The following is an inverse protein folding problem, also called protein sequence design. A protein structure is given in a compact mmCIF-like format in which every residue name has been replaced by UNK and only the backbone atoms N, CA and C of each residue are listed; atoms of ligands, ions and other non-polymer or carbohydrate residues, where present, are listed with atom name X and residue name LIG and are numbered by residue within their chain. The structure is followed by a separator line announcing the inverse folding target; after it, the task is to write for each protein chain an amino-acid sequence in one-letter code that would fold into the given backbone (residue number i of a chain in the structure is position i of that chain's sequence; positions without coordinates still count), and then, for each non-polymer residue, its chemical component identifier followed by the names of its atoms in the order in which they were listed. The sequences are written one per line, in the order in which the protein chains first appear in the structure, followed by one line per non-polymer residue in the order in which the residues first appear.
data_IF_452108618773
#
_entry.id   IF_452108618773
#
_cell.length_a   1.000
_cell.length_b   1.000
_cell.length_c   1.000
_cell.angle_alpha   90.00
_cell.angle_beta   90.00
_cell.angle_gamma   90.00
#
_symmetry.space_group_name_H-M   'P 1'
#
loop_
_entity.id
_entity.type
_entity.pdbx_description
1 polymer ?
#
# COMPACT_ATOMS: atom_id res chain seq x y z
N UNK A 1 -12.37 -7.32 4.15
CA UNK A 1 -11.85 -7.29 5.02
C UNK A 1 -10.69 -5.45 4.65
N UNK A 2 -10.97 -4.84 4.85
CA UNK A 2 -10.10 -3.58 4.59
C UNK A 2 -8.40 -3.82 4.54
N UNK A 3 -7.54 -4.08 3.67
CA UNK A 3 -6.37 -4.13 4.20
C UNK A 3 -5.48 -3.02 4.19
N UNK A 4 -6.26 -1.82 4.45
CA UNK A 4 -5.43 -0.53 4.67
C UNK A 4 -6.07 -0.14 6.53
N UNK A 5 -5.20 -0.57 7.64
CA UNK A 5 -5.70 -0.30 8.78
C UNK A 5 -5.64 1.14 9.21
N UNK A 6 -6.22 1.89 8.68
CA UNK A 6 -5.75 3.53 9.41
C UNK A 6 -6.16 4.03 10.87
N UNK A 7 -6.34 3.02 11.42
CA UNK A 7 -6.44 3.35 13.19
C UNK A 7 -5.04 3.18 13.89
N UNK A 8 -4.25 2.23 13.28
CA UNK A 8 -2.93 2.26 13.76
C UNK A 8 -1.88 3.34 14.00
N UNK A 9 -1.24 3.77 14.66
CA UNK A 9 -0.39 4.42 14.64
C UNK A 9 0.28 4.40 12.80
N UNK A 10 0.55 5.71 12.50
CA UNK A 10 1.19 5.07 11.26
C UNK A 10 3.07 5.32 11.61
N UNK A 11 3.60 4.80 10.75
CA UNK A 11 5.14 4.50 11.29
C UNK A 11 5.70 3.58 9.99
N UNK A 12 6.55 4.54 9.20
CA UNK A 12 7.23 4.12 8.10
C UNK A 12 7.96 2.93 8.25
N UNK A 13 8.07 2.05 7.17
CA UNK A 13 8.57 0.67 7.49
C UNK A 13 9.51 0.17 6.37
N UNK A 14 10.79 0.31 6.48
CA UNK A 14 11.69 -0.34 5.23
C UNK A 14 12.28 -1.53 5.41
N UNK A 15 11.82 -2.45 4.45
CA UNK A 15 12.11 -4.01 4.44
C UNK A 15 13.55 -4.15 3.21
N UNK A 16 14.38 -4.81 3.40
CA UNK A 16 14.94 -5.87 2.31
C UNK A 16 14.80 -6.93 2.38
N UNK A 17 15.28 -7.31 0.51
CA UNK A 17 15.92 -8.61 0.66
C UNK A 17 16.89 -8.81 -0.20
N UNK A 18 17.93 -9.54 0.44
CA UNK A 18 19.48 -9.43 0.14
C UNK A 18 19.77 -10.97 -0.76
N UNK A 19 18.97 -11.68 -1.16
CA UNK A 19 19.12 -12.83 -1.43
C UNK A 19 18.45 -13.45 -2.59
N UNK A 20 18.62 -12.86 -3.55
CA UNK A 20 17.69 -13.05 -4.96
C UNK A 20 18.35 -14.78 -5.51
N UNK A 21 18.83 -15.35 -4.81
CA UNK A 21 19.73 -16.59 -5.49
C UNK A 21 18.36 -17.91 -5.05
N UNK A 22 17.81 -17.87 -3.72
CA UNK A 22 17.00 -18.33 -3.54
C UNK A 22 15.05 -17.35 -3.27
N UNK A 23 14.97 -16.85 -4.36
CA UNK A 23 13.62 -16.46 -4.35
C UNK A 23 12.40 -17.31 -4.30
N UNK A 24 11.99 -17.35 -3.76
CA UNK A 24 10.58 -18.08 -3.26
C UNK A 24 9.71 -18.35 -4.54
N UNK A 25 9.79 -19.57 -5.07
CA UNK A 25 8.32 -19.18 -6.59
C UNK A 25 6.53 -19.65 -5.51
N UNK A 26 6.31 -19.10 -6.11
CA UNK A 26 4.83 -18.87 -5.86
C UNK A 26 4.56 -19.33 -7.48
N UNK A 27 2.90 -20.48 -7.67
CA UNK A 27 2.37 -20.54 -8.57
C UNK A 27 1.35 -19.37 -8.49
N UNK A 28 0.82 -18.71 -9.58
CA UNK A 28 -0.27 -18.07 -10.14
C UNK A 28 -1.64 -19.22 -9.81
N UNK A 29 -2.61 -18.38 -9.34
CA UNK A 29 -3.71 -19.07 -9.71
C UNK A 29 -4.07 -19.62 -11.22
N UNK A 30 -4.78 -20.68 -11.52
CA UNK A 30 -5.22 -20.38 -12.70
C UNK A 30 -6.36 -19.67 -13.25
N UNK A 31 -6.48 -19.15 -14.27
CA UNK A 31 -7.03 -18.31 -15.27
C UNK A 31 -6.18 -16.60 -15.13
N UNK A 32 -4.78 -17.18 -14.44
CA UNK A 32 -4.47 -15.72 -14.42
C UNK A 32 -3.13 -15.50 -14.95
N UNK A 33 -2.58 -14.74 -15.70
CA UNK A 33 -1.23 -14.98 -16.43
C UNK A 33 -0.40 -13.75 -15.59
N UNK A 34 0.59 -12.89 -15.86
CA UNK A 34 2.07 -12.22 -15.71
C UNK A 34 1.93 -11.50 -17.29
N UNK A 35 1.68 -10.45 -17.22
CA UNK A 35 1.97 -9.49 -19.02
C UNK A 35 2.84 -8.40 -18.01
N UNK A 36 3.62 -7.82 -19.02
CA UNK A 36 4.27 -6.28 -18.37
C UNK A 36 3.45 -5.20 -19.39
N UNK A 37 4.20 -3.99 -18.96
CA UNK A 37 3.64 -2.84 -19.07
C UNK A 37 3.96 -2.61 -20.63
N UNK A 38 2.74 -2.09 -21.39
CA UNK A 38 2.23 -1.78 -22.55
C UNK A 38 1.74 0.06 -22.61
N UNK A 39 2.51 0.61 -23.92
CA UNK A 39 1.51 1.92 -23.52
C UNK A 39 0.40 1.51 -23.83
N UNK A 40 -0.50 2.82 -22.54
CA UNK A 40 -1.53 3.36 -22.33
C UNK A 40 -2.32 2.31 -21.23
N UNK A 41 -0.95 1.58 -20.68
CA UNK A 41 -1.69 0.76 -19.45
C UNK A 41 -1.52 1.33 -18.12
N UNK A 42 -0.99 2.98 -18.11
CA UNK A 42 -1.12 3.98 -17.06
C UNK A 42 -2.31 4.00 -16.41
N UNK A 43 -3.41 4.11 -17.26
CA UNK A 43 -5.25 3.64 -16.65
C UNK A 43 -5.00 2.41 -15.82
N UNK A 44 -4.90 1.39 -16.04
CA UNK A 44 -4.94 0.29 -15.69
C UNK A 44 -3.98 0.17 -14.18
N UNK A 45 -3.02 0.69 -14.30
CA UNK A 45 -2.21 1.04 -13.02
C UNK A 45 -3.11 2.18 -12.07
N UNK A 46 -2.92 3.16 -12.34
CA UNK A 46 -4.35 3.88 -11.77
C UNK A 46 -5.83 3.27 -10.84
N UNK A 47 -6.41 2.43 -12.16
CA UNK A 47 -7.71 1.93 -11.44
C UNK A 47 -7.67 0.92 -10.71
N UNK A 48 -6.00 0.08 -10.87
CA UNK A 48 -5.90 -0.70 -9.62
C UNK A 48 -5.52 -0.28 -8.03
N UNK A 49 -4.65 0.89 -8.49
CA UNK A 49 -4.56 1.39 -6.92
C UNK A 49 -5.70 2.72 -6.39
N UNK A 50 -6.60 2.89 -7.19
CA UNK A 50 -7.96 3.67 -6.58
C UNK A 50 -8.50 2.36 -6.40
N UNK A 51 -8.69 1.26 -6.60
CA UNK A 51 -9.39 0.21 -5.99
C UNK A 51 -8.49 -0.43 -4.88
N UNK A 52 -7.41 -0.02 -4.96
CA UNK A 52 -6.92 -0.91 -3.38
C UNK A 52 -6.67 0.46 -2.30
N UNK A 53 -7.50 1.76 -2.54
CA UNK A 53 -7.51 2.72 -1.75
C UNK A 53 -6.67 3.79 -1.57
N UNK A 54 -5.59 3.54 -2.46
CA UNK A 54 -4.70 4.23 -2.48
C UNK A 54 -4.61 6.02 -2.82
N UNK A 55 -5.56 5.91 -4.15
CA UNK A 55 -6.17 7.29 -4.57
C UNK A 55 -7.74 7.46 -4.36
N UNK A 56 -8.10 8.87 -4.29
CA UNK A 56 -9.76 9.03 -3.87
C UNK A 56 -10.44 9.73 -5.42
N UNK A 57 -8.92 9.83 -6.53
CA UNK A 57 -9.79 10.19 -7.57
C UNK A 57 -8.85 10.00 -9.18
N UNK A 58 -9.30 9.64 -10.06
CA UNK A 58 -8.05 9.25 -11.31
C UNK A 58 -7.21 10.29 -11.51
N UNK A 59 -7.29 11.59 -11.52
CA UNK A 59 -6.60 12.79 -11.42
C UNK A 59 -5.01 12.98 -10.43
N UNK A 60 -6.17 12.11 -9.04
CA UNK A 60 -4.65 12.23 -8.61
C UNK A 60 -3.93 11.04 -8.69
N UNK A 61 -4.58 10.20 -9.06
CA UNK A 61 -3.68 8.76 -9.68
C UNK A 61 -2.64 8.90 -10.92
N UNK A 62 -3.17 9.44 -11.63
CA UNK A 62 -2.48 9.67 -13.04
C UNK A 62 -1.25 10.90 -12.79
N UNK A 63 -1.30 11.76 -11.86
CA UNK A 63 -0.78 12.72 -11.66
C UNK A 63 0.62 12.05 -10.98
N UNK A 64 0.30 11.06 -9.86
CA UNK A 64 0.84 10.53 -9.07
C UNK A 64 2.22 9.42 -10.04
N UNK A 65 1.47 8.78 -10.93
CA UNK A 65 2.02 7.80 -12.27
C UNK A 65 2.72 8.51 -12.83
N UNK A 66 2.48 10.19 -13.15
CA UNK A 66 3.41 10.44 -14.11
C UNK A 66 4.55 11.25 -13.40
N UNK A 67 4.55 11.89 -12.11
CA UNK A 67 5.41 11.54 -11.11
C UNK A 67 6.77 10.89 -11.12
N UNK A 68 5.93 9.97 -11.03
CA UNK A 68 7.01 8.45 -10.76
C UNK A 68 8.15 7.99 -11.87
N UNK A 69 7.26 7.79 -13.00
CA UNK A 69 6.83 7.26 -14.11
C UNK A 69 7.22 7.90 -15.88
N UNK A 70 6.31 9.08 -15.44
CA UNK A 70 6.40 9.87 -17.12
C UNK A 70 7.11 10.32 -17.70
N UNK A 71 8.74 9.63 -17.19
CA UNK A 71 9.73 10.09 -18.18
C UNK A 71 10.21 8.52 -18.61
N UNK A 72 10.00 7.54 -17.62
CA UNK A 72 10.42 6.26 -17.32
C UNK A 72 9.46 4.84 -18.21
N UNK A 73 8.95 5.63 -19.31
CA UNK A 73 7.52 4.02 -20.03
C UNK A 73 8.97 3.00 -20.66
N UNK A 74 9.94 3.19 -21.28
CA UNK A 74 10.73 2.23 -21.62
C UNK A 74 11.07 1.40 -20.47
N UNK A 75 11.10 1.98 -19.63
CA UNK A 75 12.06 1.14 -18.22
C UNK A 75 10.69 0.06 -17.77
N UNK A 76 9.44 1.25 -17.84
CA UNK A 76 8.59 0.15 -17.49
C UNK A 76 7.95 -1.24 -18.33
N UNK A 77 8.14 -1.15 -19.56
CA UNK A 77 8.06 -2.00 -20.36
C UNK A 77 8.50 -3.50 -19.59
N UNK A 78 9.96 -2.77 -18.79
CA UNK A 78 10.81 -4.07 -18.49
C UNK A 78 10.60 -4.41 -17.38
N UNK A 79 9.64 -3.49 -15.98
CA UNK A 79 9.93 -3.71 -15.27
C UNK A 79 8.65 -3.17 -14.48
N UNK A 80 7.72 -2.95 -15.36
CA UNK A 80 6.14 -3.19 -14.16
C UNK A 80 5.27 -4.19 -14.80
N UNK A 81 4.80 -5.02 -13.94
CA UNK A 81 3.82 -6.59 -14.38
C UNK A 81 2.95 -6.36 -13.63
N UNK A 82 1.89 -6.74 -14.40
CA UNK A 82 0.31 -7.10 -14.15
C UNK A 82 0.74 -8.26 -13.51
N UNK A 83 -0.62 -8.65 -13.31
CA UNK A 83 -1.31 -9.68 -13.16
C UNK A 83 -2.92 -9.35 -14.25
N UNK A 84 -3.19 -10.39 -15.07
CA UNK A 84 -4.03 -10.27 -15.82
C UNK A 84 -5.17 -11.44 -15.87
N UNK A 85 -6.14 -11.34 -15.90
CA UNK A 85 -7.42 -12.76 -15.49
C UNK A 85 -7.94 -13.14 -16.98
N UNK A 86 -8.25 -14.41 -17.21
CA UNK A 86 -8.53 -14.79 -18.48
C UNK A 86 -9.57 -13.71 -19.59
N UNK A 87 -10.17 -12.84 -19.08
CA UNK A 87 -11.09 -11.96 -19.65
C UNK A 87 -10.15 -10.57 -20.14
N UNK A 88 -8.67 -10.66 -19.95
CA UNK A 88 -7.99 -9.72 -20.32
C UNK A 88 -8.02 -8.50 -19.28
N UNK A 89 -8.32 -9.05 -18.19
CA UNK A 89 -8.52 -7.13 -17.09
C UNK A 89 -7.20 -7.63 -16.12
N UNK A 90 -6.55 -6.44 -16.13
CA UNK A 90 -5.40 -6.53 -15.22
C UNK A 90 -5.68 -5.78 -13.75
N UNK A 91 -5.25 -7.03 -12.83
CA UNK A 91 -6.33 -6.95 -11.47
C UNK A 91 -5.28 -6.32 -10.20
N UNK A 92 -3.87 -6.34 -10.34
CA UNK A 92 -2.69 -6.66 -9.84
C UNK A 92 -1.75 -5.71 -10.38
N UNK A 93 -0.99 -5.04 -9.99
CA UNK A 93 0.36 -4.77 -10.35
C UNK A 93 1.15 -4.48 -9.26
N UNK A 94 2.62 -4.38 -9.40
CA UNK A 94 3.61 -4.77 -8.99
C UNK A 94 5.24 -4.15 -10.09
N UNK A 95 5.84 -2.71 -9.71
CA UNK A 95 7.29 -2.61 -10.78
C UNK A 95 8.06 -2.93 -9.71
N UNK A 96 9.52 -3.58 -10.73
CA UNK A 96 11.35 -3.55 -10.02
C UNK A 96 11.26 -2.58 -10.90
N UNK A 97 11.33 -1.64 -9.63
CA UNK A 97 11.36 -0.25 -10.10
C UNK A 97 13.54 -0.11 -9.85
N UNK A 98 14.37 0.77 -10.49
CA UNK A 98 15.20 1.38 -10.02
C UNK A 98 15.25 3.00 -9.44
N UNK A 99 15.81 3.03 -8.96
CA UNK A 99 16.01 4.96 -8.01
C UNK A 99 16.52 5.77 -8.77
N UNK A 100 16.11 6.70 -9.13
CA UNK A 100 16.76 7.99 -9.57
C UNK A 100 18.46 8.52 -8.80
N UNK A 101 18.40 8.22 -7.58
CA UNK A 101 19.36 8.25 -6.95
C UNK A 101 19.57 6.60 -6.10
N UNK A 102 20.32 5.94 -7.11
CA UNK A 102 20.52 4.86 -6.16
C UNK A 102 21.14 4.42 -5.09
N UNK A 103 21.10 4.43 -3.86
CA UNK A 103 21.80 3.61 -2.76
C UNK A 103 23.25 3.38 -3.31
N UNK A 104 23.28 2.17 -4.36
CA UNK A 104 24.45 1.48 -5.37
C UNK A 104 23.62 1.36 -6.11
N UNK A 105 24.35 0.60 -7.76
CA UNK A 105 24.30 0.13 -8.49
C UNK A 105 23.57 -1.08 -8.61
N UNK A 106 23.39 -1.85 -7.59
CA UNK A 106 22.60 -3.25 -7.45
C UNK A 106 22.03 -3.16 -6.85
N UNK A 107 20.52 -2.22 -6.04
CA UNK A 107 19.78 -1.99 -5.27
C UNK A 107 18.74 -1.29 -6.40
N UNK A 108 17.65 -2.51 -6.42
CA UNK A 108 16.60 -2.21 -6.47
C UNK A 108 15.34 -1.63 -5.35
N UNK A 109 14.27 -1.03 -6.23
CA UNK A 109 12.92 -0.97 -5.43
C UNK A 109 12.30 -2.17 -5.72
N UNK A 110 11.11 -2.93 -4.64
CA UNK A 110 9.90 -3.45 -5.25
C UNK A 110 8.92 -1.83 -4.79
N UNK A 111 8.48 -1.45 -5.96
CA UNK A 111 7.30 -0.51 -6.13
C UNK A 111 6.09 -0.48 -6.24
N UNK A 112 4.81 0.44 -5.72
CA UNK A 112 3.54 0.67 -6.05
C UNK A 112 2.93 -1.20 -6.16
N UNK A 113 3.00 -1.86 -4.85
CA UNK A 113 2.55 -3.34 -5.22
C UNK A 113 0.96 -3.63 -4.50
N UNK A 114 0.11 -3.74 -5.63
CA UNK A 114 -1.53 -3.41 -5.56
C UNK A 114 -2.07 -4.70 -6.06
N UNK A 115 -3.29 -4.95 -4.95
CA UNK A 115 -4.63 -6.10 -6.35
C UNK A 115 -5.28 -5.47 -5.54
N UNK A 116 -6.08 -5.05 -6.66
CA UNK A 116 -7.69 -4.65 -6.70
C UNK A 116 -8.51 -5.35 -5.45
N UNK A 117 -9.57 -5.04 -5.37
CA UNK A 117 -10.36 -4.84 -3.94
C UNK A 117 -10.99 -6.31 -3.83
N UNK A 118 -11.84 -6.24 -5.34
CA UNK A 118 -12.76 -7.67 -5.85
C UNK A 118 -11.53 -8.62 -5.97
N UNK A 119 -10.31 -8.86 -5.86
CA UNK A 119 -9.35 -9.72 -6.37
C UNK A 119 -8.59 -9.90 -4.86
N UNK A 120 -8.99 -9.55 -3.71
CA UNK A 120 -7.93 -9.98 -2.73
C UNK A 120 -8.30 -11.14 -2.29
N UNK A 121 -7.86 -11.74 -1.55
CA UNK A 121 -7.92 -12.89 -0.82
C UNK A 121 -7.65 -14.08 -2.04
N UNK A 122 -7.27 -13.87 -2.93
CA UNK A 122 -7.46 -15.20 -3.97
C UNK A 122 -5.80 -15.42 -4.75
N UNK A 123 -4.95 -15.32 -3.19
CA UNK A 123 -3.52 -15.46 -3.25
C UNK A 123 -2.49 -15.10 -4.46
N UNK A 124 -3.16 -13.62 -4.57
CA UNK A 124 -2.18 -12.96 -6.11
C UNK A 124 -1.32 -12.48 -5.57
N UNK A 125 -1.05 -11.75 -4.27
CA UNK A 125 0.12 -11.16 -4.02
C UNK A 125 1.54 -11.94 -3.59
N UNK A 126 1.88 -13.13 -3.68
CA UNK A 126 2.79 -13.65 -3.19
C UNK A 126 3.59 -14.55 -4.53
N UNK A 127 2.08 -14.59 -5.54
CA UNK A 127 3.12 -14.77 -6.95
C UNK A 127 3.50 -13.49 -7.60
N UNK A 128 2.87 -12.65 -6.98
CA UNK A 128 3.22 -11.46 -7.95
C UNK A 128 4.34 -10.85 -7.58
N UNK A 129 4.92 -10.07 -6.20
CA UNK A 129 6.28 -10.21 -5.73
C UNK A 129 7.34 -11.25 -5.94
N UNK A 130 7.46 -12.59 -5.82
CA UNK A 130 8.17 -13.36 -6.31
C UNK A 130 8.01 -12.91 -8.11
N UNK A 131 7.28 -12.85 -8.86
CA UNK A 131 7.46 -12.38 -10.33
C UNK A 131 8.81 -11.31 -10.46
N UNK A 132 8.01 -9.87 -9.79
CA UNK A 132 9.01 -8.72 -9.37
C UNK A 132 10.55 -9.17 -8.62
N UNK A 133 10.50 -10.07 -7.71
CA UNK A 133 12.01 -10.29 -7.60
C UNK A 133 12.56 -11.15 -8.54
N UNK A 134 12.13 -11.92 -9.52
CA UNK A 134 12.75 -12.62 -10.52
C UNK A 134 12.89 -11.71 -11.75
N UNK A 135 12.20 -10.27 -12.21
CA UNK A 135 12.43 -9.51 -12.85
C UNK A 135 13.60 -8.62 -12.65
N UNK A 136 13.71 -8.19 -11.05
CA UNK A 136 14.94 -6.84 -10.79
C UNK A 136 16.12 -7.80 -10.81
N UNK A 137 16.17 -9.99 -10.76
CA UNK A 137 17.56 -10.55 -10.97
C UNK A 137 17.76 -10.30 -12.05
N UNK A 138 16.79 -9.89 -13.10
CA UNK A 138 16.81 -10.14 -14.67
C UNK A 138 17.43 -9.10 -15.46
N UNK A 139 17.22 -7.73 -14.62
CA UNK A 139 17.51 -6.51 -14.85
C UNK A 139 18.94 -6.28 -14.23
N UNK A 140 19.45 -7.41 -13.54
CA UNK A 140 20.54 -6.99 -12.64
C UNK A 140 21.03 -6.67 -11.55
N UNK A 141 19.62 -6.31 -10.34
CA UNK A 141 20.11 -6.22 -9.25
C UNK A 141 19.65 -7.16 -8.43
N UNK A 142 20.56 -7.22 -7.32
CA UNK A 142 21.13 -8.09 -6.57
C UNK A 142 20.63 -8.04 -5.19
N UNK A 143 19.80 -7.18 -4.70
CA UNK A 143 19.39 -6.48 -3.47
C UNK A 143 18.12 -5.67 -3.79
N UNK A 144 17.21 -5.43 -3.07
CA UNK A 144 16.02 -4.46 -2.77
C UNK A 144 15.45 -3.92 -2.10
N UNK A 145 15.16 -2.63 -1.73
CA UNK A 145 14.54 -2.24 -0.77
C UNK A 145 12.74 -1.97 -0.68
N UNK A 146 12.34 -2.11 0.07
CA UNK A 146 10.32 -1.97 0.11
C UNK A 146 10.45 -0.75 0.82
N UNK A 147 9.75 0.30 0.80
CA UNK A 147 9.17 1.24 1.76
C UNK A 147 7.36 0.26 1.80
N UNK A 148 7.41 0.91 3.18
CA UNK A 148 5.82 0.47 2.86
C UNK A 148 5.62 1.52 4.79
N UNK A 149 4.16 0.76 5.36
CA UNK A 149 4.08 1.77 6.46
C UNK A 149 2.69 0.48 7.13
N UNK A 150 2.74 0.56 8.35
CA UNK A 150 1.86 -0.32 9.69
C UNK A 150 0.90 -0.34 8.65
N UNK A 151 0.60 0.85 8.26
CA UNK A 151 -1.42 1.00 7.75
C UNK A 151 -1.46 -0.46 7.29
N UNK A 152 -0.27 -0.81 6.10
CA UNK A 152 -0.52 -2.08 5.61
C UNK A 152 -0.13 -3.03 5.98
N UNK A 153 0.14 -3.28 7.17
CA UNK A 153 0.78 -4.60 7.82
C UNK A 153 0.17 -6.35 7.57
N UNK A 154 -0.96 -6.32 6.73
CA UNK A 154 -0.93 -7.48 5.72
C UNK A 154 -0.03 -7.90 4.73
N UNK A 155 0.48 -6.65 3.92
CA UNK A 155 1.62 -6.33 3.24
C UNK A 155 2.74 -6.88 3.61
N UNK A 156 2.96 -6.23 4.80
CA UNK A 156 3.68 -6.40 5.35
C UNK A 156 4.50 -7.91 6.07
N UNK A 157 3.36 -8.45 6.24
CA UNK A 157 3.40 -10.09 6.34
C UNK A 157 3.90 -10.30 5.49
N UNK A 158 3.08 -10.73 4.35
CA UNK A 158 3.43 -10.75 3.03
C UNK A 158 4.93 -10.76 2.67
N UNK A 159 5.51 -9.54 2.30
CA UNK A 159 6.46 -9.90 2.59
C UNK A 159 7.96 -10.46 3.35
N UNK A 160 7.79 -10.30 4.93
CA UNK A 160 7.75 -11.20 6.09
C UNK A 160 8.10 -12.68 5.16
N UNK A 161 7.04 -13.25 4.66
CA UNK A 161 6.83 -14.97 4.32
C UNK A 161 7.31 -14.86 3.02
N UNK A 162 7.95 -14.22 2.05
CA UNK A 162 9.26 -14.25 1.14
C UNK A 162 10.13 -14.42 1.40
N UNK A 163 10.08 -13.63 2.08
CA UNK A 163 11.84 -13.62 2.63
C UNK A 163 12.52 -12.13 2.88
N UNK A 164 11.60 -11.22 2.77
CA UNK A 164 12.17 -9.90 2.96
C UNK A 164 12.58 -9.99 4.98
N UNK A 165 13.07 -9.10 5.26
CA UNK A 165 13.72 -9.06 6.44
C UNK A 165 13.72 -7.37 6.69
N UNK A 166 13.00 -6.97 8.03
CA UNK A 166 12.99 -5.28 8.64
C UNK A 166 14.33 -5.00 8.30
N UNK A 167 14.51 -3.76 7.85
CA UNK A 167 15.37 -2.64 7.60
C UNK A 167 15.15 -1.76 8.67
N UNK A 168 16.03 -1.18 9.69
CA UNK A 168 16.14 -0.75 11.04
C UNK A 168 16.30 0.73 10.64
N UNK A 169 15.81 1.75 10.76
CA UNK A 169 16.32 3.32 10.52
C UNK A 169 15.65 3.95 11.53
N UNK A 170 16.51 5.15 12.16
CA UNK A 170 16.00 5.82 13.45
C UNK A 170 14.61 6.09 13.14
N UNK A 171 13.84 6.00 14.43
CA UNK A 171 12.02 5.76 14.68
C UNK A 171 11.15 5.10 14.35
N UNK A 172 11.71 3.60 13.38
CA UNK A 172 11.06 3.11 12.72
C UNK A 172 10.28 1.91 13.59
N UNK A 173 10.87 1.28 14.76
CA UNK A 173 11.11 0.69 16.03
C UNK A 173 9.96 0.13 16.60
N UNK A 174 9.07 1.37 16.88
CA UNK A 174 7.36 1.20 17.30
C UNK A 174 6.87 0.64 15.56
N UNK A 175 7.08 0.83 14.54
CA UNK A 175 6.41 -0.02 13.86
C UNK A 175 6.70 -1.24 13.68
N UNK A 176 7.65 -1.95 13.80
CA UNK A 176 8.18 -3.67 14.01
C UNK A 176 6.87 -3.81 15.19
N UNK A 177 7.15 -3.00 16.39
CA UNK A 177 6.54 -3.94 17.64
C UNK A 177 4.84 -3.75 17.39
N UNK A 178 4.61 -3.04 16.31
CA UNK A 178 3.36 -3.03 15.80
C UNK A 178 2.94 -4.08 14.68
N UNK A 179 3.73 -4.41 14.17
CA UNK A 179 3.61 -5.45 13.56
C UNK A 179 4.07 -6.96 13.59
N UNK A 180 5.24 -6.74 14.66
CA UNK A 180 5.09 -8.18 15.75
C UNK A 180 3.62 -8.62 16.58
N UNK A 181 3.38 -7.75 16.73
CA UNK A 181 1.88 -7.77 17.75
C UNK A 181 1.05 -8.39 16.99
N UNK A 182 0.49 -7.93 16.08
CA UNK A 182 -0.40 -8.13 14.66
C UNK A 182 -0.38 -9.36 13.79
N UNK A 183 1.00 -9.95 13.51
CA UNK A 183 1.01 -11.15 13.08
C UNK A 183 2.07 -11.88 13.10
N UNK A 184 2.59 -11.76 14.99
CA UNK A 184 3.51 -12.86 15.55
C UNK A 184 4.42 -13.69 14.35
N UNK A 185 4.99 -12.94 13.42
CA UNK A 185 5.84 -13.44 12.68
C UNK A 185 7.23 -13.67 13.06
N UNK A 186 7.38 -15.05 12.62
CA UNK A 186 9.12 -15.56 13.37
C UNK A 186 10.14 -14.86 13.12
N UNK A 187 10.21 -13.46 12.31
CA UNK A 187 11.36 -12.87 11.80
C UNK A 187 11.33 -11.89 13.18
N UNK A 188 10.49 -11.30 13.62
CA UNK A 188 10.38 -10.37 14.79
C UNK A 188 10.03 -10.81 15.65
N UNK A 189 10.76 -11.88 15.86
CA UNK A 189 10.67 -12.48 17.57
C UNK A 189 11.84 -11.77 18.51
N UNK A 190 12.81 -11.28 17.69
CA UNK A 190 13.54 -10.06 19.04
C UNK A 190 13.03 -9.09 19.15
N UNK A 191 12.11 -8.75 18.60
CA UNK A 191 11.38 -7.38 18.50
C UNK A 191 10.72 -7.38 19.86
N UNK A 192 10.67 -6.24 20.94
CA UNK A 192 10.00 -6.38 22.16
C UNK A 192 8.41 -6.18 21.91
N UNK A 193 7.79 -6.45 22.86
CA UNK A 193 6.44 -6.53 22.71
C UNK A 193 5.49 -5.29 23.16
N UNK A 194 5.03 -5.03 22.46
CA UNK A 194 3.92 -3.29 22.95
C UNK A 194 2.26 -3.65 23.61
N UNK A 195 2.32 -2.67 24.53
CA UNK A 195 0.33 -2.98 24.57
C UNK A 195 -0.33 -2.44 23.31
N UNK A 196 -1.74 -3.03 23.48
CA UNK A 196 -2.11 -2.94 22.41
C UNK A 196 -2.89 -1.70 22.35
N UNK A 197 -2.97 -1.12 23.28
CA UNK A 197 -3.36 0.22 23.53
C UNK A 197 -2.64 1.49 22.65
N UNK A 198 -1.28 1.02 23.00
CA UNK A 198 0.00 1.56 22.40
C UNK A 198 -0.09 1.68 20.54
N UNK A 199 -0.48 0.82 19.97
CA UNK A 199 -0.73 0.76 18.75
C UNK A 199 -1.55 1.42 17.99
N UNK A 200 -2.43 2.13 18.51
CA UNK A 200 -3.63 3.17 17.90
C UNK A 200 -3.59 4.52 17.79
N UNK A 201 -3.89 4.75 17.04
CA UNK A 201 -3.67 6.76 16.98
C UNK A 201 -5.47 6.85 17.34
N UNK A 202 -5.55 7.25 18.57
CA UNK A 202 -6.93 7.59 19.17
C UNK A 202 -8.21 8.88 17.82
N UNK A 203 -7.49 9.46 17.73
CA UNK A 203 -8.04 10.41 16.88
C UNK A 203 -8.96 9.64 15.51
N UNK A 204 -7.54 8.91 14.96
CA UNK A 204 -8.16 7.97 13.46
C UNK A 204 -9.66 6.57 14.34
N UNK A 205 -8.80 6.01 15.21
CA UNK A 205 -10.42 5.18 15.83
C UNK A 205 -11.56 5.77 16.04
N UNK A 206 -11.33 7.21 16.80
CA UNK A 206 -12.58 7.93 16.57
C UNK A 206 -13.48 7.97 15.47
N UNK A 207 -12.31 8.74 14.52
CA UNK A 207 -12.95 9.04 12.96
C UNK A 207 -13.03 7.94 12.66
N UNK A 208 -12.88 7.05 12.42
CA UNK A 208 -13.23 5.76 11.82
C UNK A 208 -14.41 4.96 12.95
N UNK A 209 -14.69 4.76 13.68
CA UNK A 209 -16.17 4.88 14.46
C UNK A 209 -17.13 5.65 14.11
N UNK A 210 -17.02 7.22 13.85
CA UNK A 210 -17.86 8.06 13.26
C UNK A 210 -18.31 7.60 11.57
N UNK A 211 -17.00 6.99 10.78
CA UNK A 211 -17.70 7.30 9.50
C UNK A 211 -18.83 5.53 9.61
N UNK A 212 -17.97 4.54 10.39
CA UNK A 212 -18.98 3.44 10.54
C UNK A 212 -20.23 3.62 11.20
N UNK A 213 -20.70 4.49 11.38
CA UNK A 213 -21.71 4.54 11.76
C UNK A 213 -22.85 5.47 11.69
N UNK A 214 -22.15 6.41 10.83
CA UNK A 214 -23.09 7.50 10.09
C UNK A 214 -23.17 6.67 8.48
N UNK A 215 -22.32 6.10 7.86
CA UNK A 215 -22.25 5.18 5.89
C UNK A 215 -22.77 3.54 6.42
N UNK A 216 -23.16 3.16 5.36
CA UNK A 216 -23.47 2.08 5.14
C UNK A 216 -22.38 0.77 4.91
N UNK A 217 -21.50 1.43 3.95
CA UNK A 217 -20.74 0.27 4.04
C UNK A 217 -19.03 1.71 4.50
N UNK A 218 -18.07 0.62 5.10
CA UNK A 218 -16.84 1.16 5.51
C UNK A 218 -15.86 1.63 4.50
N UNK A 219 -15.57 2.47 4.40
CA UNK A 219 -14.56 3.12 3.50
C UNK A 219 -12.91 3.36 3.79
N UNK A 220 -12.61 3.84 2.68
CA UNK A 220 -10.85 4.98 2.76
C UNK A 220 -11.75 6.17 3.26
N UNK A 221 -10.96 6.28 4.53
CA UNK A 221 -11.59 7.15 5.60
C UNK A 221 -9.92 8.34 4.97
N UNK A 222 -9.49 9.52 5.45
CA UNK A 222 -8.33 10.04 5.23
C UNK A 222 -8.55 11.01 6.47
N UNK A 223 -7.66 11.01 7.55
CA UNK A 223 -7.84 12.38 8.23
C UNK A 223 -6.65 13.20 8.27
N UNK A 224 -7.25 14.27 7.70
CA UNK A 224 -6.32 15.58 7.71
C UNK A 224 -5.88 16.43 8.68
N UNK A 225 -4.83 16.51 9.84
CA UNK A 225 -4.52 17.35 10.47
C UNK A 225 -4.25 18.74 9.89
N UNK A 226 -3.51 18.91 9.07
CA UNK A 226 -3.49 20.41 8.71
C UNK A 226 -4.53 20.80 8.23
N UNK A 227 -5.83 20.26 7.54
CA UNK A 227 -6.72 21.19 6.96
C UNK A 227 -7.63 20.92 8.20
N UNK A 228 -7.85 20.46 9.49
CA UNK A 228 -8.86 20.04 10.12
C UNK A 228 -10.06 19.38 9.44
N UNK A 229 -9.97 17.85 8.61
CA UNK A 229 -11.05 17.57 8.17
C UNK A 229 -11.20 16.28 8.06
N UNK A 230 -12.02 15.30 7.88
CA UNK A 230 -12.49 13.67 8.14
C UNK A 230 -12.46 13.66 6.56
N UNK A 231 -11.94 13.01 6.07
CA UNK A 231 -12.75 12.51 4.42
C UNK A 231 -13.17 11.05 4.71
N UNK A 232 -14.60 10.77 4.25
CA UNK A 232 -15.50 9.58 4.25
C UNK A 232 -15.82 9.53 2.72
N UNK A 233 -15.61 8.23 1.82
CA UNK A 233 -16.13 8.11 0.91
C UNK A 233 -17.56 6.99 0.88
N UNK A 234 -18.85 7.19 0.89
CA UNK A 234 -20.28 6.39 0.91
C UNK A 234 -20.18 5.47 -0.34
N UNK A 235 -21.08 4.40 -0.50
CA UNK A 235 -21.17 3.18 -1.38
C UNK A 235 -21.60 3.77 -2.75
N UNK A 236 -21.83 5.00 -2.92
CA UNK A 236 -22.02 5.53 -4.08
C UNK A 236 -20.99 6.12 -4.74
N UNK A 237 -19.59 6.39 -4.20
CA UNK A 237 -18.46 7.12 -4.73
C UNK A 237 -18.48 8.63 -4.39
N UNK A 238 -19.39 9.24 -3.53
CA UNK A 238 -19.46 10.28 -3.28
C UNK A 238 -18.63 10.35 -1.42
N UNK A 239 -17.64 11.39 -1.79
CA UNK A 239 -16.88 12.03 -1.02
C UNK A 239 -17.30 13.21 0.13
N UNK A 240 -17.54 12.65 1.40
CA UNK A 240 -18.12 13.36 2.48
C UNK A 240 -16.83 14.31 3.45
N UNK A 241 -16.87 15.24 3.61
CA UNK A 241 -15.65 16.05 4.54
C UNK A 241 -16.31 16.83 5.86
N UNK A 242 -15.54 16.64 6.59
CA UNK A 242 -16.16 17.10 7.85
C UNK A 242 -15.10 18.04 8.60
N UNK A 243 -15.83 18.92 9.01
CA UNK A 243 -14.81 19.81 10.39
C UNK A 243 -14.55 19.28 11.25
N UNK A 244 -13.54 18.99 12.27
CA UNK A 244 -13.26 18.02 13.26
C UNK A 244 -12.80 19.06 14.40
N UNK A 245 -12.46 19.27 15.59
CA UNK A 245 -11.56 19.31 17.02
C UNK A 245 -11.07 18.02 17.78
N UNK A 246 -9.74 17.90 17.50
CA UNK A 246 -9.56 16.97 19.11
C UNK A 246 -9.09 17.68 20.09
N UNK A 247 -9.30 17.56 21.13
CA UNK A 247 -9.32 18.08 22.08
C UNK A 247 -9.05 16.99 23.42
N UNK A 248 -7.84 16.76 24.55
CA UNK A 248 -8.42 16.02 25.46
C UNK A 248 -8.53 14.49 24.99
N UNK A 249 -7.86 14.28 23.96
CA UNK A 249 -8.52 12.88 23.24
C UNK A 249 -9.85 12.28 22.91
N UNK A 250 -10.65 13.23 22.92
CA UNK A 250 -12.00 13.41 22.46
C UNK A 250 -11.90 14.17 21.00
N UNK A 251 -12.61 13.73 20.09
CA UNK A 251 -12.87 13.70 18.52
C UNK A 251 -14.60 14.60 18.54
N UNK A 252 -14.48 16.30 18.41
CA UNK A 252 -15.90 16.06 18.15
C UNK A 252 -16.18 17.08 16.37
N UNK A 253 -16.85 16.32 16.03
CA UNK A 253 -17.34 16.65 14.31
C UNK A 253 -18.02 18.06 14.55
N UNK A 254 -17.68 18.89 14.04
CA UNK A 254 -18.08 20.34 13.93
C UNK A 254 -19.09 20.63 12.55
N UNK A 255 -19.34 19.54 11.74
CA UNK A 255 -20.31 19.37 11.09
C UNK A 255 -19.11 19.59 9.41
N UNK A 256 -20.60 19.44 8.34
CA UNK A 256 -19.88 18.69 7.21
C UNK A 256 -19.25 20.07 6.65
N UNK A 257 -18.24 19.86 5.53
CA UNK A 257 -17.43 20.88 5.03
C UNK A 257 -17.59 20.61 3.85
N UNK A 258 -18.87 21.27 3.31
CA UNK A 258 -18.96 21.47 1.54
C UNK A 258 -17.88 22.34 0.81
N UNK A 259 -17.12 22.99 1.68
CA UNK A 259 -16.28 23.95 0.44
C UNK A 259 -15.40 23.06 0.04
N UNK A 260 -14.73 21.60 0.28
CA UNK A 260 -13.76 20.32 -0.23
C UNK A 260 -14.70 19.83 -1.29
N UNK A 261 -16.05 19.89 -1.39
CA UNK A 261 -16.76 19.68 -2.55
C UNK A 261 -16.22 20.02 -3.69
N UNK A 262 -15.69 21.45 -4.16
CA UNK A 262 -15.45 21.96 -5.04
C UNK A 262 -14.04 21.60 -5.96
N UNK A 263 -13.07 21.06 -5.13
CA UNK A 263 -11.53 20.59 -5.27
C UNK A 263 -11.58 19.41 -6.12
N UNK A 264 -12.60 18.57 -6.06
CA UNK A 264 -12.69 17.32 -7.19
C UNK A 264 -13.04 17.15 -8.08
#
# INVERSE_FOLDING_TARGET
MDTIDRTLKYVDLYLVNNDFDNIKEYKLPDGYKFVLFEDGDEKDWVEIEMSSGEFLSYEEGIETFNKYYGNHYEELKKSCIFIENEKGEKVATSTAFFQEDPIDDITGNVHWVSVKKEYQGQHLSKPLISETLKQMRKLGHKKTLLHTQTHTWLAVKVYLDIGFIPYEIDNNYLGWQIIKKLTNHEKLSGINDIDINDMYNPLYVQAYEFLKSNFNEPFVYKVWDEKGSIIGINDNGLVHYYKYSFENGKLKIEGENDEYRKIL
#
